data_IF_885465861965
#
_entry.id   IF_885465861965
#
_cell.length_a   1.000
_cell.length_b   1.000
_cell.length_c   1.000
_cell.angle_alpha   90.00
_cell.angle_beta   90.00
_cell.angle_gamma   90.00
#
_symmetry.space_group_name_H-M   'P 1'
#
loop_
_entity.id
_entity.type
_entity.pdbx_description
1 polymer ?
#
# COMPACT_ATOMS: atom_id res chain seq x y z
N UNK A 1 70.71 -56.58 -19.46
CA UNK A 1 70.29 -56.80 -18.07
C UNK A 1 69.08 -55.49 -17.85
N UNK A 2 68.11 -55.96 -17.28
CA UNK A 2 66.84 -54.80 -17.15
C UNK A 2 67.05 -53.19 -16.87
N UNK A 3 66.29 -52.66 -17.33
CA UNK A 3 64.77 -52.63 -16.43
C UNK A 3 64.27 -51.46 -17.51
N UNK A 4 62.30 -51.75 -16.93
CA UNK A 4 61.91 -51.13 -17.47
C UNK A 4 61.07 -50.44 -16.08
N UNK A 5 60.67 -48.87 -16.93
CA UNK A 5 60.29 -47.93 -16.40
C UNK A 5 59.23 -47.49 -16.74
N UNK A 6 58.04 -48.23 -16.28
CA UNK A 6 56.32 -48.11 -16.22
C UNK A 6 55.85 -47.08 -15.53
N UNK A 7 55.47 -45.60 -16.14
CA UNK A 7 54.94 -44.39 -15.60
C UNK A 7 53.68 -44.44 -15.85
N UNK A 8 52.98 -44.65 -14.53
CA UNK A 8 51.74 -44.45 -14.26
C UNK A 8 51.07 -43.36 -14.57
N UNK A 9 49.85 -43.22 -15.67
CA UNK A 9 48.99 -42.28 -16.15
C UNK A 9 48.60 -42.14 -14.70
N UNK A 10 48.61 -41.25 -13.36
CA UNK A 10 47.96 -40.85 -13.00
C UNK A 10 46.66 -39.57 -13.26
N UNK A 11 45.61 -40.04 -13.43
CA UNK A 11 44.07 -39.01 -13.83
C UNK A 11 44.02 -38.07 -13.11
N UNK A 12 43.78 -36.80 -13.00
CA UNK A 12 42.99 -35.99 -12.01
C UNK A 12 42.03 -34.83 -12.66
N UNK A 13 41.15 -35.87 -12.55
CA UNK A 13 39.51 -35.39 -12.90
C UNK A 13 39.30 -34.13 -11.37
N UNK A 14 39.89 -32.96 -12.26
CA UNK A 14 39.34 -31.75 -11.67
C UNK A 14 37.57 -31.40 -11.55
N UNK A 15 36.76 -32.46 -11.38
CA UNK A 15 35.17 -32.19 -11.33
C UNK A 15 35.04 -30.52 -10.37
N UNK A 16 34.98 -29.35 -11.15
CA UNK A 16 34.60 -28.25 -10.86
C UNK A 16 33.00 -28.24 -10.65
N UNK A 17 32.77 -28.78 -9.33
CA UNK A 17 31.11 -28.30 -8.98
C UNK A 17 30.66 -27.13 -9.05
N UNK A 18 30.31 -26.69 -9.97
CA UNK A 18 29.76 -24.92 -10.19
C UNK A 18 28.88 -25.40 -9.33
N UNK A 19 28.54 -24.76 -7.65
CA UNK A 19 27.80 -24.33 -6.87
C UNK A 19 27.31 -22.95 -7.62
N UNK A 20 26.27 -23.18 -8.45
CA UNK A 20 25.25 -21.90 -8.91
C UNK A 20 24.38 -22.12 -7.16
N UNK A 21 24.58 -21.20 -6.47
CA UNK A 21 24.37 -20.61 -5.13
C UNK A 21 23.37 -19.70 -6.21
N UNK A 22 21.61 -20.45 -6.30
CA UNK A 22 21.07 -19.23 -6.30
C UNK A 22 20.85 -18.07 -5.32
N UNK A 23 21.54 -17.22 -5.12
CA UNK A 23 21.59 -15.55 -4.71
C UNK A 23 20.42 -15.36 -4.90
N UNK A 24 19.09 -15.86 -4.92
CA UNK A 24 17.56 -15.00 -5.06
C UNK A 24 17.93 -14.23 -4.24
N UNK A 25 18.60 -12.96 -4.17
CA UNK A 25 18.13 -11.55 -3.17
C UNK A 25 16.51 -11.12 -3.88
N UNK A 26 15.77 -12.12 -3.40
CA UNK A 26 14.53 -11.47 -3.38
C UNK A 26 14.21 -11.06 -2.00
N UNK A 27 14.62 -9.62 -1.67
CA UNK A 27 13.93 -8.92 -0.31
C UNK A 27 12.54 -9.55 -0.09
N UNK A 28 12.18 -10.62 0.30
CA UNK A 28 11.18 -10.84 0.31
C UNK A 28 9.76 -9.53 1.29
N UNK A 29 8.36 -9.68 0.99
CA UNK A 29 7.76 -8.53 1.03
C UNK A 29 7.95 -7.87 2.72
N UNK A 30 7.97 -6.95 2.22
CA UNK A 30 8.13 -6.20 3.79
C UNK A 30 6.99 -6.60 5.27
N UNK A 31 7.47 -7.02 6.16
CA UNK A 31 6.99 -7.41 7.18
C UNK A 31 6.97 -6.51 8.02
N UNK A 32 7.52 -4.75 7.91
CA UNK A 32 6.93 -4.30 8.91
C UNK A 32 6.44 -2.82 8.08
N UNK A 33 5.23 -2.06 9.14
CA UNK A 33 4.30 -0.89 8.39
C UNK A 33 4.98 0.18 8.61
N UNK A 34 4.47 1.57 8.65
CA UNK A 34 5.06 2.61 8.55
C UNK A 34 5.65 3.32 10.03
N UNK A 35 4.39 2.56 10.84
CA UNK A 35 4.51 2.77 12.09
C UNK A 35 5.78 2.44 12.95
N UNK A 36 6.39 1.37 12.41
CA UNK A 36 7.21 -0.03 12.94
C UNK A 36 6.49 -1.08 13.28
N UNK A 37 5.02 -1.44 13.22
CA UNK A 37 4.40 -2.30 13.49
C UNK A 37 4.85 -3.45 13.10
N UNK A 38 3.87 -4.64 13.10
CA UNK A 38 4.19 -6.10 12.40
C UNK A 38 3.03 -5.97 11.28
N UNK A 39 3.25 -6.03 10.01
CA UNK A 39 1.95 -6.12 9.16
C UNK A 39 1.14 -7.56 9.51
N UNK A 40 -0.02 -7.14 9.96
CA UNK A 40 -1.00 -8.30 10.37
C UNK A 40 -0.46 -9.60 9.41
N UNK A 41 -1.04 -10.87 10.01
CA UNK A 41 -1.01 -12.03 9.02
C UNK A 41 -2.35 -11.95 8.24
N UNK A 42 -2.61 -12.05 6.72
CA UNK A 42 -3.50 -12.34 6.09
C UNK A 42 -4.04 -13.60 6.26
N UNK A 43 -5.41 -13.65 6.78
CA UNK A 43 -6.17 -14.65 7.27
C UNK A 43 -6.40 -15.95 6.28
N UNK A 44 -6.42 -15.47 4.69
CA UNK A 44 -6.92 -16.16 3.81
C UNK A 44 -5.87 -15.79 2.78
N UNK A 45 -5.57 -16.90 1.42
CA UNK A 45 -4.83 -16.62 0.91
C UNK A 45 -5.89 -16.11 -0.53
N UNK A 46 -5.26 -15.11 -1.24
CA UNK A 46 -5.83 -14.31 -2.65
C UNK A 46 -6.21 -14.61 -3.77
N UNK A 47 -6.95 -15.13 -3.79
CA UNK A 47 -7.06 -16.03 -5.56
C UNK A 47 -6.49 -15.21 -6.48
N UNK A 48 -4.72 -15.70 -6.92
CA UNK A 48 -4.64 -14.93 -8.65
C UNK A 48 -3.43 -13.96 -7.91
N UNK A 49 -3.28 -13.80 -6.50
CA UNK A 49 -2.02 -13.07 -5.95
C UNK A 49 -1.11 -13.97 -6.19
N UNK A 50 0.02 -13.93 -6.66
CA UNK A 50 1.49 -14.96 -6.82
C UNK A 50 2.73 -14.28 -5.70
N UNK A 51 2.50 -13.20 -5.84
CA UNK A 51 3.36 -12.19 -5.09
C UNK A 51 3.43 -12.21 -3.63
N UNK A 52 4.67 -11.90 -2.55
CA UNK A 52 4.69 -12.28 -1.31
C UNK A 52 3.46 -10.49 -1.09
N UNK A 53 2.27 -11.12 -0.06
CA UNK A 53 1.28 -10.03 0.36
C UNK A 53 1.45 -9.78 1.70
N UNK A 54 1.12 -8.37 1.98
CA UNK A 54 1.28 -7.53 3.22
C UNK A 54 0.05 -6.60 3.63
N UNK A 55 -0.13 -7.61 4.44
CA UNK A 55 -1.62 -6.16 4.87
C UNK A 55 -1.14 -5.57 5.86
N UNK A 56 -2.21 -4.58 5.40
CA UNK A 56 -2.55 -3.03 5.84
C UNK A 56 -2.80 -3.38 7.70
N UNK A 57 -2.49 -2.36 8.33
CA UNK A 57 -3.29 -2.29 9.50
C UNK A 57 -4.53 -1.16 9.56
N UNK A 58 -6.00 -1.55 10.09
CA UNK A 58 -6.79 -0.76 9.78
C UNK A 58 -7.79 -0.78 11.17
N UNK A 59 -7.67 0.19 11.73
CA UNK A 59 -8.68 0.70 12.65
C UNK A 59 -10.01 1.71 12.45
N UNK A 60 -11.26 1.05 13.10
CA UNK A 60 -12.27 1.81 13.16
C UNK A 60 -12.06 2.54 14.54
N UNK A 61 -12.75 4.08 14.43
CA UNK A 61 -12.53 4.64 15.68
C UNK A 61 -13.56 5.90 16.13
N UNK A 62 -14.11 6.06 17.12
CA UNK A 62 -14.53 7.31 16.92
C UNK A 62 -13.85 8.65 16.92
N UNK A 63 -14.76 9.78 16.89
CA UNK A 63 -14.08 10.93 16.78
C UNK A 63 -13.38 11.08 18.15
N UNK A 64 -13.77 10.91 19.10
CA UNK A 64 -13.37 11.02 20.75
C UNK A 64 -12.27 10.70 21.36
N UNK A 65 -11.67 9.56 20.38
CA UNK A 65 -10.75 8.85 20.86
C UNK A 65 -9.56 9.05 20.24
N UNK A 66 -9.78 9.92 18.87
CA UNK A 66 -8.20 9.88 18.41
C UNK A 66 -7.49 11.07 18.89
N UNK A 67 -6.41 10.80 19.48
CA UNK A 67 -5.85 12.14 19.95
C UNK A 67 -5.34 13.16 19.26
N UNK A 68 -5.41 14.30 19.73
CA UNK A 68 -4.80 15.92 19.17
C UNK A 68 -4.07 16.01 18.42
N UNK A 69 -2.89 14.88 18.47
CA UNK A 69 -1.75 15.17 18.12
C UNK A 69 -1.75 13.64 16.49
N UNK A 70 -2.45 12.98 16.40
CA UNK A 70 -2.90 11.91 15.70
C UNK A 70 -2.84 12.11 13.81
N UNK A 71 -2.86 11.50 12.95
CA UNK A 71 -2.92 11.94 11.84
C UNK A 71 -4.40 12.14 11.55
N UNK A 72 -5.53 11.63 12.69
CA UNK A 72 -6.78 12.78 12.30
C UNK A 72 -6.47 14.00 12.58
N UNK A 73 -6.14 14.23 13.89
CA UNK A 73 -5.94 15.55 14.72
C UNK A 73 -5.43 16.75 13.66
N UNK A 74 -4.28 16.26 12.78
CA UNK A 74 -3.48 17.07 11.49
C UNK A 74 -4.25 17.58 10.42
N UNK A 75 -5.60 16.37 10.29
CA UNK A 75 -6.26 15.92 9.05
C UNK A 75 -7.66 17.32 9.49
N UNK A 76 -8.23 17.45 10.72
CA UNK A 76 -9.27 17.76 11.22
C UNK A 76 -8.94 18.99 10.99
N UNK A 77 -7.63 20.04 11.33
CA UNK A 77 -7.23 21.00 11.36
C UNK A 77 -7.13 21.70 9.98
N UNK A 78 -6.91 20.69 9.05
CA UNK A 78 -7.13 21.10 7.73
C UNK A 78 -8.62 21.41 6.83
N UNK A 79 -9.38 20.40 7.15
CA UNK A 79 -11.09 20.39 6.82
C UNK A 79 -11.66 21.51 7.55
N UNK A 80 -11.22 22.04 7.83
CA UNK A 80 -11.78 22.94 9.00
C UNK A 80 -13.27 23.94 8.86
N UNK A 81 -14.44 23.15 7.82
CA UNK A 81 -15.50 23.69 7.24
C UNK A 81 -16.26 22.86 7.24
N UNK A 82 -16.37 21.48 7.45
CA UNK A 82 -17.45 20.91 7.65
C UNK A 82 -16.85 19.93 9.55
N UNK A 83 -18.58 19.39 10.22
CA UNK A 83 -18.32 18.55 10.96
C UNK A 83 -18.21 16.98 10.83
N UNK A 84 -17.70 16.06 10.69
CA UNK A 84 -17.67 14.95 10.80
C UNK A 84 -18.24 13.80 11.36
N UNK A 85 -18.91 12.91 10.18
CA UNK A 85 -19.61 11.75 10.65
C UNK A 85 -18.40 10.66 11.41
N UNK A 86 -19.15 9.75 11.85
CA UNK A 86 -18.18 8.61 12.76
C UNK A 86 -18.63 7.25 11.62
N UNK A 87 -18.20 6.03 11.24
CA UNK A 87 -16.79 5.85 11.47
C UNK A 87 -15.43 6.64 11.34
N UNK A 88 -14.42 7.20 11.83
CA UNK A 88 -13.51 7.24 11.33
C UNK A 88 -12.67 6.02 10.89
N UNK A 89 -11.86 6.10 10.02
CA UNK A 89 -10.97 4.97 9.40
C UNK A 89 -9.29 5.18 9.19
N UNK A 90 -8.99 4.26 9.81
CA UNK A 90 -6.88 4.71 9.87
C UNK A 90 -6.72 3.77 9.10
N UNK A 91 -5.37 3.46 8.37
CA UNK A 91 -5.10 2.71 7.54
C UNK A 91 -3.29 3.29 7.52
N UNK A 92 -2.78 1.82 7.88
CA UNK A 92 -1.12 1.84 7.86
C UNK A 92 -0.28 0.93 7.18
N UNK A 93 0.03 1.28 5.86
CA UNK A 93 0.43 0.65 4.86
C UNK A 93 2.10 0.45 5.58
N UNK A 94 2.97 -0.24 4.19
CA UNK A 94 4.21 -0.30 4.43
C UNK A 94 4.88 1.24 4.04
N UNK A 95 4.89 1.87 3.09
CA UNK A 95 5.26 3.28 3.07
C UNK A 95 4.37 4.27 3.14
N UNK A 96 3.01 4.42 3.90
CA UNK A 96 2.18 5.39 3.77
C UNK A 96 1.44 4.88 5.16
N UNK A 97 0.20 5.89 5.88
CA UNK A 97 -0.81 6.29 5.94
C UNK A 97 -2.27 6.90 5.79
N UNK A 98 -2.99 6.53 6.17
CA UNK A 98 -4.23 7.09 5.88
C UNK A 98 -5.30 7.27 6.84
N UNK A 99 -6.03 8.58 6.85
CA UNK A 99 -7.83 8.93 7.46
C UNK A 99 -8.35 8.94 6.47
N UNK A 100 -9.84 8.36 6.73
CA UNK A 100 -10.56 8.59 5.96
C UNK A 100 -12.25 8.76 6.88
N UNK A 101 -12.94 9.87 6.15
CA UNK A 101 -13.71 9.67 7.25
C UNK A 101 -15.36 10.30 6.51
N UNK A 102 -16.33 10.36 6.31
CA UNK A 102 -17.52 11.26 5.31
C UNK A 102 -17.51 12.59 6.90
N UNK A 103 -18.27 13.18 5.87
CA UNK A 103 -18.87 14.49 6.44
C UNK A 103 -20.04 14.14 6.85
N UNK A 104 -20.47 15.06 7.78
CA UNK A 104 -22.10 15.12 8.52
C UNK A 104 -23.06 14.77 7.34
N UNK A 105 -23.00 15.70 6.18
CA UNK A 105 -23.78 15.55 5.67
C UNK A 105 -23.78 14.22 4.53
N UNK A 106 -22.83 13.63 4.42
CA UNK A 106 -23.01 12.09 4.42
C UNK A 106 -22.73 12.21 2.61
N UNK A 107 -22.49 13.25 2.02
CA UNK A 107 -22.24 13.90 0.66
C UNK A 107 -20.60 14.17 0.26
N UNK A 108 -20.31 14.13 1.30
CA UNK A 108 -18.19 14.38 1.35
C UNK A 108 -17.73 13.45 1.69
N UNK A 109 -16.08 13.13 1.50
CA UNK A 109 -15.36 12.02 2.04
C UNK A 109 -14.06 12.89 2.43
N UNK A 110 -13.31 12.82 3.52
CA UNK A 110 -12.38 13.36 3.67
C UNK A 110 -10.76 12.39 2.91
N UNK A 111 -9.93 12.34 2.69
CA UNK A 111 -8.76 11.41 2.93
C UNK A 111 -7.61 12.35 3.30
N UNK A 112 -6.96 11.61 4.77
CA UNK A 112 -5.55 12.81 4.76
C UNK A 112 -4.66 11.34 4.56
N UNK A 113 -3.65 11.60 3.85
CA UNK A 113 -2.10 10.85 3.49
C UNK A 113 -1.02 11.57 4.78
N UNK A 114 -0.03 10.63 4.74
CA UNK A 114 1.07 10.41 5.63
C UNK A 114 2.38 9.44 5.16
N UNK A 115 3.26 9.52 4.77
CA UNK A 115 3.91 8.85 4.34
C UNK A 115 5.50 8.99 5.21
N UNK A 116 6.82 7.88 4.76
CA UNK A 116 7.92 7.78 5.28
C UNK A 116 9.04 8.90 5.14
N UNK A 117 8.71 9.61 4.53
CA UNK A 117 9.26 11.02 3.66
C UNK A 117 10.08 12.03 4.56
N UNK A 118 10.85 12.00 4.49
CA UNK A 118 11.15 13.70 5.78
C UNK A 118 10.52 15.15 6.13
N UNK A 119 9.86 15.38 6.80
CA UNK A 119 8.73 16.09 6.97
C UNK A 119 9.69 17.17 8.47
N UNK A 120 9.13 18.65 8.14
CA UNK A 120 9.26 19.65 9.56
C UNK A 120 8.38 18.81 10.64
N UNK A 121 8.76 19.26 11.48
CA UNK A 121 8.04 18.54 12.60
C UNK A 121 6.46 19.68 13.56
N UNK A 122 5.77 18.87 12.76
CA UNK A 122 4.06 19.13 13.31
C UNK A 122 4.04 19.37 11.59
N UNK A 123 4.08 19.05 10.08
CA UNK A 123 3.39 18.54 8.92
C UNK A 123 3.36 17.13 8.95
N UNK A 124 2.72 16.47 9.62
CA UNK A 124 2.49 14.82 9.84
C UNK A 124 1.79 14.53 8.33
N UNK A 125 0.62 15.36 7.94
CA UNK A 125 -0.18 14.78 6.72
C UNK A 125 0.40 15.64 5.90
N UNK A 126 0.81 14.84 4.72
CA UNK A 126 1.27 15.52 3.07
C UNK A 126 0.17 15.44 2.10
N UNK A 127 -1.10 14.95 2.21
CA UNK A 127 -2.29 15.18 1.36
C UNK A 127 -3.55 15.29 1.66
N UNK A 128 -4.12 16.03 1.62
CA UNK A 128 -5.71 15.55 1.53
C UNK A 128 -6.45 15.81 0.54
N UNK A 129 -7.54 14.95 0.77
CA UNK A 129 -8.09 14.56 -0.36
C UNK A 129 -9.49 15.06 0.03
N UNK A 130 -10.56 15.33 -0.80
CA UNK A 130 -12.14 15.69 -0.98
C UNK A 130 -12.55 15.05 -2.17
N UNK A 131 -13.63 14.14 -1.85
CA UNK A 131 -14.10 13.00 -2.73
C UNK A 131 -15.52 13.73 -2.20
N UNK A 132 -16.75 13.85 -3.70
CA UNK A 132 -17.81 14.21 -3.67
C UNK A 132 -18.40 12.83 -3.40
N UNK A 133 -19.70 12.47 -2.70
CA UNK A 133 -20.21 10.92 -2.82
C UNK A 133 -21.42 11.61 -3.58
N UNK A 134 -21.71 10.56 -4.90
CA UNK A 134 -23.33 10.18 -5.80
C UNK A 134 -23.69 9.45 -5.08
N UNK A 135 -24.68 8.82 -4.81
CA UNK A 135 -25.57 8.12 -4.20
C UNK A 135 -24.72 7.28 -2.96
N UNK A 136 -23.86 7.82 -1.90
CA UNK A 136 -23.47 7.35 -1.20
C UNK A 136 -21.99 6.59 -1.38
N UNK A 137 -21.48 6.54 -2.90
CA UNK A 137 -20.61 6.46 -3.88
C UNK A 137 -19.60 7.35 -4.28
N UNK A 138 -18.15 6.87 -3.82
CA UNK A 138 -17.35 7.87 -4.64
C UNK A 138 -16.68 7.56 -6.04
N UNK A 139 -17.26 8.12 -6.71
CA UNK A 139 -16.82 8.26 -8.16
C UNK A 139 -15.71 8.50 -8.74
N UNK A 140 -15.04 9.29 -8.32
CA UNK A 140 -13.94 10.10 -8.50
C UNK A 140 -12.67 9.99 -7.66
N UNK A 141 -11.40 9.12 -8.55
CA UNK A 141 -10.44 8.40 -7.80
C UNK A 141 -9.73 9.18 -7.60
N UNK A 142 -9.60 10.53 -7.45
CA UNK A 142 -8.49 11.54 -7.10
C UNK A 142 -7.35 11.38 -6.65
N UNK A 143 -6.23 11.86 -7.18
CA UNK A 143 -4.79 11.34 -7.15
C UNK A 143 -4.51 12.66 -5.81
N UNK A 144 -3.69 12.37 -4.89
CA UNK A 144 -2.61 13.32 -4.66
C UNK A 144 -1.45 12.40 -4.45
N UNK A 145 -0.13 13.65 -4.87
CA UNK A 145 1.03 13.26 -5.78
C UNK A 145 1.73 14.77 -5.39
N UNK A 146 2.79 14.66 -4.90
CA UNK A 146 3.87 15.33 -4.93
C UNK A 146 4.28 16.11 -3.96
N UNK A 147 3.50 15.63 -2.52
CA UNK A 147 4.19 16.49 -1.32
C UNK A 147 4.13 15.00 -0.49
N UNK A 148 3.58 14.13 -1.15
CA UNK A 148 3.95 12.68 -0.04
C UNK A 148 5.24 12.40 -1.08
N UNK A 149 6.02 11.33 -0.37
CA UNK A 149 7.29 10.67 -0.52
C UNK A 149 7.83 9.27 0.15
N UNK A 150 8.35 8.41 -0.45
CA UNK A 150 8.93 7.37 0.20
C UNK A 150 10.25 7.98 1.13
N UNK A 151 10.50 6.80 1.87
CA UNK A 151 12.04 7.42 2.97
C UNK A 151 13.08 7.46 1.92
N UNK A 152 13.09 6.94 0.55
CA UNK A 152 14.03 7.64 -0.19
C UNK A 152 13.74 8.73 -0.79
N UNK A 153 12.78 9.25 -0.74
CA UNK A 153 12.80 11.19 -1.02
C UNK A 153 11.66 11.05 -2.42
N UNK A 154 11.43 9.61 -2.84
CA UNK A 154 10.74 9.28 -4.34
C UNK A 154 9.14 9.85 -3.93
N UNK A 155 8.49 10.39 -5.22
CA UNK A 155 6.90 10.50 -5.00
C UNK A 155 6.22 9.60 -4.52
N UNK A 156 5.69 9.57 -4.08
CA UNK A 156 4.34 8.46 -3.56
C UNK A 156 3.08 8.91 -3.91
N UNK A 157 2.03 8.33 -4.45
CA UNK A 157 0.82 8.37 -4.71
C UNK A 157 0.04 7.72 -3.91
N UNK A 158 -0.94 8.80 -3.76
CA UNK A 158 -2.22 8.17 -3.10
C UNK A 158 -3.75 8.35 -4.06
N UNK A 159 -4.66 7.22 -4.03
CA UNK A 159 -5.50 7.26 -4.88
C UNK A 159 -6.75 6.80 -3.73
N UNK A 160 -8.03 7.84 -4.39
CA UNK A 160 -9.11 6.71 -3.74
C UNK A 160 -9.75 5.25 -4.53
N UNK A 161 -9.90 4.36 -4.10
CA UNK A 161 -10.62 2.77 -4.20
C UNK A 161 -11.63 3.23 -3.43
N UNK A 162 -13.12 3.14 -4.28
CA UNK A 162 -14.48 2.15 -4.07
C UNK A 162 -14.61 1.26 -4.24
N UNK A 163 -14.64 -0.06 -3.23
CA UNK A 163 -14.55 -1.25 -2.79
C UNK A 163 -15.86 -1.90 -3.30
N UNK A 164 -16.39 -2.29 -4.64
CA UNK A 164 -17.91 -3.16 -4.66
C UNK A 164 -18.27 -3.73 -3.46
N UNK A 165 -19.45 -3.88 -3.44
CA UNK A 165 -20.40 -4.78 -2.60
C UNK A 165 -19.93 -5.87 -2.21
N UNK A 166 -19.46 -6.56 -1.18
CA UNK A 166 -19.00 -7.74 -0.48
C UNK A 166 -17.60 -7.70 -0.58
N UNK A 167 -16.76 -7.11 -1.45
CA UNK A 167 -15.17 -6.84 -1.09
C UNK A 167 -14.66 -6.98 0.14
N UNK A 168 -13.95 -7.79 0.90
CA UNK A 168 -13.36 -7.65 2.04
C UNK A 168 -12.04 -7.08 1.52
N UNK A 169 -10.97 -7.01 1.00
CA UNK A 169 -9.25 -7.52 1.05
C UNK A 169 -9.91 -6.59 -0.61
N UNK A 170 -8.98 -5.41 -0.84
CA UNK A 170 -8.41 -4.59 -2.00
C UNK A 170 -7.04 -5.02 -1.85
N UNK A 171 -6.79 -5.83 -2.90
CA UNK A 171 -4.74 -5.88 -3.42
C UNK A 171 -4.64 -4.96 -3.97
N UNK A 172 -3.72 -4.26 -3.69
CA UNK A 172 -2.63 -3.24 -4.91
C UNK A 172 -1.58 -3.64 -5.03
N UNK A 173 -1.04 -3.86 -6.70
CA UNK A 173 0.27 -4.08 -6.70
C UNK A 173 1.33 -3.28 -6.58
N UNK A 174 2.60 -3.93 -5.97
CA UNK A 174 3.64 -2.97 -5.79
C UNK A 174 4.59 -3.59 -6.56
N UNK A 175 5.82 -2.68 -6.30
CA UNK A 175 7.44 -3.04 -6.87
C UNK A 175 7.82 -4.42 -6.01
N UNK A 176 7.44 -5.69 -6.69
CA UNK A 176 8.24 -6.88 -5.19
C UNK A 176 6.89 -7.53 -4.72
N UNK A 177 5.78 -6.90 -4.56
CA UNK A 177 4.81 -7.32 -3.42
C UNK A 177 3.35 -6.74 -3.92
N UNK A 178 2.75 -7.61 -3.13
CA UNK A 178 1.05 -6.86 -2.56
C UNK A 178 0.65 -6.22 -1.80
N UNK A 179 0.05 -5.26 -1.74
CA UNK A 179 -0.50 -4.55 -0.22
C UNK A 179 -1.82 -4.73 -0.43
N UNK A 180 -2.23 -5.13 0.66
CA UNK A 180 -3.73 -5.90 0.65
C UNK A 180 -4.18 -4.75 1.98
N UNK A 181 -5.30 -4.27 1.31
CA UNK A 181 -5.95 -3.05 2.58
C UNK A 181 -7.71 -3.75 2.51
N UNK A 182 -7.46 -4.14 4.41
CA UNK A 182 -9.16 -4.37 4.41
C UNK A 182 -10.09 -3.46 4.39
N UNK A 183 -11.40 -3.69 3.86
CA UNK A 183 -12.70 -2.66 3.98
C UNK A 183 -13.06 -2.86 5.58
N UNK A 184 -13.46 -1.63 5.75
CA UNK A 184 -13.81 -1.13 7.30
C UNK A 184 -14.46 0.43 6.88
N UNK A 185 -15.42 0.42 7.96
CA UNK A 185 -16.68 1.49 8.16
C UNK A 185 -17.38 1.89 6.99
N UNK A 186 -17.67 1.09 5.61
CA UNK A 186 -18.52 1.22 4.78
C UNK A 186 -17.71 2.69 4.28
N UNK A 187 -16.49 2.82 3.99
CA UNK A 187 -15.16 3.61 3.34
C UNK A 187 -14.73 3.74 2.28
N UNK A 188 -14.55 4.26 1.46
CA UNK A 188 -13.75 4.34 0.38
C UNK A 188 -12.24 4.10 0.81
N UNK A 189 -11.44 3.53 0.08
CA UNK A 189 -10.04 3.10 0.73
C UNK A 189 -8.79 4.19 0.24
N UNK A 190 -8.25 4.89 0.68
CA UNK A 190 -6.80 5.43 0.30
C UNK A 190 -5.87 4.57 0.02
N UNK A 191 -5.39 3.86 -0.93
CA UNK A 191 -4.30 2.96 -1.85
C UNK A 191 -2.88 4.02 -2.30
N UNK A 192 -1.81 3.78 -1.97
CA UNK A 192 -0.89 3.93 -2.25
C UNK A 192 0.18 3.34 -3.57
N UNK A 193 0.71 4.00 -3.93
CA UNK A 193 1.77 3.62 -5.17
C UNK A 193 2.81 4.07 -5.41
N UNK A 194 4.00 3.76 -5.35
CA UNK A 194 5.47 5.06 -5.76
C UNK A 194 5.58 4.55 -7.52
N UNK A 195 4.33 4.15 -8.22
CA UNK A 195 4.52 4.11 -10.06
C UNK A 195 3.78 5.31 -10.08
N UNK A 196 4.55 6.45 -9.81
CA UNK A 196 3.74 7.88 -10.13
C UNK A 196 4.63 8.47 -10.82
N UNK A 197 3.90 9.04 -11.74
CA UNK A 197 4.79 9.60 -13.65
C UNK A 197 4.32 11.17 -13.39
N UNK A 198 5.82 11.69 -12.33
CA UNK A 198 5.47 13.53 -12.07
C UNK A 198 5.14 14.27 -13.49
N UNK A 199 5.60 13.83 -14.63
CA UNK A 199 5.36 14.43 -16.07
C UNK A 199 4.17 14.81 -16.06
N UNK A 200 3.39 13.49 -15.87
CA UNK A 200 2.38 13.65 -16.33
C UNK A 200 1.23 13.83 -14.87
N UNK A 201 1.61 14.46 -13.45
CA UNK A 201 1.01 14.47 -12.32
C UNK A 201 -0.18 13.34 -12.22
N UNK A 202 0.10 11.93 -12.60
CA UNK A 202 -0.65 10.94 -12.54
C UNK A 202 0.21 9.83 -12.11
N UNK A 203 -0.56 8.44 -11.44
CA UNK A 203 -0.10 7.49 -10.96
C UNK A 203 -1.26 5.74 -11.89
N UNK A 204 -0.51 4.86 -11.68
CA UNK A 204 -1.16 3.78 -12.45
C UNK A 204 -1.78 2.85 -10.85
N UNK A 205 -2.28 2.40 -10.68
CA UNK A 205 -2.52 1.12 -9.57
C UNK A 205 -3.01 -0.44 -10.35
N UNK A 206 -2.97 -1.02 -10.06
CA UNK A 206 -3.07 -2.55 -10.63
C UNK A 206 -3.81 -3.04 -9.68
N UNK A 207 -5.48 -2.91 -9.68
CA UNK A 207 -5.80 -3.79 -8.71
C UNK A 207 -6.75 -5.19 -8.53
N UNK A 208 -6.87 -5.47 -7.78
CA UNK A 208 -7.58 -6.67 -7.44
C UNK A 208 -8.37 -6.54 -6.32
N UNK A 209 -9.61 -7.21 -6.08
CA UNK A 209 -11.35 -7.58 -5.07
C UNK A 209 -11.35 -8.30 -4.34
N UNK A 210 -11.46 -8.85 -3.33
CA UNK A 210 -11.46 -10.26 -2.75
C UNK A 210 -12.80 -10.45 -2.06
N UNK A 211 -13.29 -11.53 -2.03
CA UNK A 211 -14.21 -11.65 -0.93
C UNK A 211 -13.64 -11.92 0.66
N UNK A 212 -14.27 -12.64 1.43
CA UNK A 212 -13.91 -12.71 2.55
C UNK A 212 -13.41 -13.84 2.76
N UNK A 213 -14.05 -15.32 2.06
CA UNK A 213 -12.49 -16.61 1.96
C UNK A 213 -11.45 -16.08 1.05
N UNK A 214 -11.45 -15.25 0.22
CA UNK A 214 -10.20 -14.83 -0.65
C UNK A 214 -9.86 -14.62 -2.18
N UNK A 215 -11.58 -15.52 -2.11
CA UNK A 215 -11.96 -15.19 -3.89
C UNK A 215 -12.13 -14.28 -4.41
N UNK A 216 -11.39 -14.60 -5.88
CA UNK A 216 -11.57 -12.87 -6.79
C UNK A 216 -12.90 -12.87 -6.90
N UNK A 217 -13.43 -11.09 -6.60
CA UNK A 217 -14.55 -10.35 -7.26
C UNK A 217 -14.07 -10.02 -8.62
N UNK A 218 -12.93 -9.18 -8.81
CA UNK A 218 -12.54 -8.86 -10.11
C UNK A 218 -11.01 -8.29 -10.26
N UNK A 219 -10.95 -7.72 -11.12
CA UNK A 219 -9.61 -7.23 -11.78
C UNK A 219 -9.52 -6.12 -11.92
N UNK A 220 -8.66 -4.80 -12.03
CA UNK A 220 -9.10 -3.54 -12.74
C UNK A 220 -7.49 -2.69 -12.57
N UNK A 221 -7.41 -1.75 -13.80
CA UNK A 221 -6.37 -0.81 -13.43
C UNK A 221 -7.50 0.56 -12.82
N UNK A 222 -6.89 1.24 -12.13
CA UNK A 222 -6.61 2.91 -11.92
C UNK A 222 -5.65 3.60 -12.59
N UNK A 223 -6.31 4.67 -13.47
CA UNK A 223 -5.17 5.31 -13.81
C UNK A 223 -5.89 6.98 -12.97
N UNK A 224 -5.11 7.18 -12.30
CA UNK A 224 -5.29 8.58 -11.35
C UNK A 224 -4.54 10.03 -11.35
N UNK A 225 -5.18 10.83 -11.15
CA UNK A 225 -4.83 11.95 -12.29
C UNK A 225 -4.62 13.12 -10.73
N UNK A 226 -3.97 13.98 -10.66
CA UNK A 226 -4.29 15.19 -9.33
C UNK A 226 -5.15 16.26 -10.44
N UNK A 227 -6.01 16.64 -9.42
CA UNK A 227 -7.48 17.47 -9.91
C UNK A 227 -6.51 18.56 -10.87
N UNK A 228 -6.59 19.17 -11.88
CA UNK A 228 -6.70 19.93 -12.27
C UNK A 228 -7.52 21.02 -11.96
#
# INVERSE_FOLDING_TARGET
MSDRFVIRVAAMVVGSLLTIGCDTNDPGAPMTLMNGSRAPELPVDLEGVASPAVSTSVATSSIGEIGAGSAFGACAKRAQGERRSVPVVVRVGVTGESVTFRTESRRGLYGCDNSQGSREEGRRACGVAFGQLSEGRLEDPRLNVGACTTKGGEPLGFAWVQPVPNATFVAVEQDGYVEVYRTAGGLPIRVTTDDVEIDRSGATFRITEHAEDGGLIQQYRVEASVAG
#
